data_IF_027940870738
#
_entry.id   IF_027940870738
#
_cell.length_a   1.000
_cell.length_b   1.000
_cell.length_c   1.000
_cell.angle_alpha   90.00
_cell.angle_beta   90.00
_cell.angle_gamma   90.00
#
_symmetry.space_group_name_H-M   'P 1'
#
loop_
_entity.id
_entity.type
_entity.pdbx_description
1 polymer ?
#
# COMPACT_ATOMS: atom_id res chain seq x y z
N UNK A 1 -15.41 -1.95 14.62
CA UNK A 1 -14.35 -2.57 14.39
C UNK A 1 -13.07 -2.07 14.33
N UNK A 2 -12.04 -2.05 14.79
CA UNK A 2 -10.74 -1.76 14.66
C UNK A 2 -9.92 -1.53 13.76
N UNK A 3 -8.99 -0.59 13.43
CA UNK A 3 -8.47 -0.09 12.05
C UNK A 3 -7.48 -1.53 11.66
N UNK A 4 -6.76 -1.95 13.12
CA UNK A 4 -5.89 -2.86 12.85
C UNK A 4 -6.18 -4.53 12.60
N UNK A 5 -7.96 -4.55 12.59
CA UNK A 5 -8.50 -5.65 12.42
C UNK A 5 -9.16 -5.66 11.08
N UNK A 6 -9.26 -4.56 10.36
CA UNK A 6 -9.25 -4.35 8.82
C UNK A 6 -7.89 -4.71 8.19
N UNK A 7 -6.86 -4.31 8.87
CA UNK A 7 -5.53 -4.05 8.13
C UNK A 7 -5.57 -5.47 8.25
N UNK A 8 -5.58 -6.53 8.88
CA UNK A 8 -5.48 -7.81 9.00
C UNK A 8 -6.66 -8.94 7.83
N UNK A 9 -7.39 -8.37 8.00
CA UNK A 9 -8.78 -9.02 7.64
C UNK A 9 -8.42 -8.82 5.72
N UNK A 10 -7.96 -7.34 5.36
CA UNK A 10 -8.65 -7.00 4.39
C UNK A 10 -6.80 -6.94 3.52
N UNK A 11 -6.00 -7.43 2.64
CA UNK A 11 -5.27 -7.14 1.87
C UNK A 11 -4.95 -5.84 1.26
N UNK A 12 -6.55 -5.56 0.44
CA UNK A 12 -6.40 -4.51 -0.14
C UNK A 12 -7.25 -3.14 0.40
N UNK A 13 -7.01 -2.17 0.49
CA UNK A 13 -8.30 -1.06 1.13
C UNK A 13 -8.15 -0.11 0.22
N UNK A 14 -9.40 0.58 0.03
CA UNK A 14 -9.73 2.38 -0.21
C UNK A 14 -10.39 3.07 0.46
N UNK A 15 -9.30 4.40 0.99
CA UNK A 15 -10.20 4.78 1.59
C UNK A 15 -10.76 6.46 1.37
N UNK A 16 -11.97 6.21 0.99
CA UNK A 16 -12.62 7.37 1.15
C UNK A 16 -13.05 8.31 1.78
N UNK A 17 -13.03 9.96 1.12
CA UNK A 17 -13.28 11.38 2.02
C UNK A 17 -13.07 12.23 1.61
N UNK A 18 -13.47 13.19 2.37
CA UNK A 18 -13.79 14.27 1.69
C UNK A 18 -12.39 15.12 1.43
N UNK A 19 -12.25 16.39 1.05
CA UNK A 19 -10.92 16.53 1.10
C UNK A 19 -10.94 17.19 2.84
N UNK A 20 -9.79 17.08 3.16
CA UNK A 20 -9.68 17.81 4.69
C UNK A 20 -9.96 16.65 5.66
N UNK A 21 -10.90 15.48 5.29
CA UNK A 21 -10.90 14.49 6.10
C UNK A 21 -10.38 13.68 6.92
N UNK A 22 -8.79 14.11 6.79
CA UNK A 22 -7.61 13.38 7.29
C UNK A 22 -7.16 12.12 6.95
N UNK A 23 -7.23 12.16 5.61
CA UNK A 23 -6.87 10.82 5.07
C UNK A 23 -5.43 10.49 4.54
N UNK A 24 -4.57 11.71 4.65
CA UNK A 24 -3.17 11.17 4.83
C UNK A 24 -2.81 11.48 6.23
N UNK A 25 -3.28 11.85 7.25
CA UNK A 25 -3.17 11.98 8.54
C UNK A 25 -2.65 10.97 9.23
N UNK A 26 -4.22 9.73 8.72
CA UNK A 26 -4.36 8.45 8.64
C UNK A 26 -3.33 7.63 8.14
N UNK A 27 -3.31 7.68 7.36
CA UNK A 27 -1.86 7.30 6.36
C UNK A 27 -0.52 7.02 7.08
N UNK A 28 -0.61 8.50 7.72
CA UNK A 28 1.03 9.01 8.12
C UNK A 28 1.31 8.42 9.50
N UNK A 29 -0.54 8.01 10.48
CA UNK A 29 -0.83 7.19 11.79
C UNK A 29 -0.16 6.07 11.36
N UNK A 30 -0.95 5.62 10.24
CA UNK A 30 -0.55 4.03 10.00
C UNK A 30 0.68 3.49 9.65
N UNK A 31 1.13 4.01 9.19
CA UNK A 31 3.26 4.42 8.74
C UNK A 31 3.81 4.22 9.50
N UNK A 32 3.22 4.79 11.21
CA UNK A 32 4.27 5.23 12.11
C UNK A 32 4.03 4.17 13.07
N UNK A 33 2.71 3.59 13.32
CA UNK A 33 2.28 2.43 14.01
C UNK A 33 2.90 1.24 13.77
N UNK A 34 3.05 1.09 12.27
CA UNK A 34 3.82 0.07 11.95
C UNK A 34 5.34 0.04 11.56
N UNK A 35 5.93 1.41 11.60
CA UNK A 35 7.43 1.42 12.08
C UNK A 35 7.84 1.09 13.38
N UNK A 36 6.63 1.48 13.95
CA UNK A 36 7.01 1.34 15.49
C UNK A 36 7.01 0.01 15.84
N UNK A 37 6.21 -1.04 15.38
CA UNK A 37 5.89 -2.16 15.73
C UNK A 37 7.21 -3.52 14.92
N UNK A 38 7.58 -2.75 14.17
CA UNK A 38 8.82 -3.38 13.36
C UNK A 38 10.28 -3.25 14.22
N UNK A 39 10.39 -1.97 14.41
CA UNK A 39 11.62 -1.49 15.23
C UNK A 39 11.68 -2.33 16.62
N UNK A 40 10.23 -2.07 17.43
CA UNK A 40 10.08 -3.14 18.73
C UNK A 40 10.46 -4.55 18.46
N UNK A 41 9.86 -4.75 17.61
CA UNK A 41 9.88 -6.51 17.03
C UNK A 41 11.96 -6.75 16.55
N UNK A 42 12.11 -6.05 15.69
CA UNK A 42 13.74 -6.48 15.61
C UNK A 42 14.17 -6.26 16.67
N UNK A 43 14.02 -5.35 17.84
CA UNK A 43 14.95 -5.36 18.82
C UNK A 43 14.21 -6.70 19.77
N UNK A 44 13.04 -6.84 19.94
CA UNK A 44 12.98 -8.42 20.44
C UNK A 44 13.26 -9.61 19.66
N UNK A 45 13.18 -10.00 18.52
CA UNK A 45 13.59 -11.03 17.56
C UNK A 45 15.23 -11.02 17.57
N UNK A 46 15.78 -10.42 18.06
CA UNK A 46 17.59 -10.29 18.41
C UNK A 46 17.59 -11.34 20.00
N UNK A 47 16.29 -11.65 20.59
CA UNK A 47 16.72 -12.02 22.11
C UNK A 47 15.59 -13.32 21.88
N UNK A 48 14.50 -13.23 20.78
CA UNK A 48 13.54 -14.18 20.71
C UNK A 48 13.21 -14.61 19.16
N UNK A 49 13.33 -16.00 18.91
CA UNK A 49 12.69 -16.79 17.69
C UNK A 49 11.27 -17.27 17.67
N UNK A 50 10.22 -16.24 17.32
CA UNK A 50 9.30 -16.47 17.10
C UNK A 50 8.47 -16.43 16.11
N UNK A 51 8.05 -17.37 14.83
CA UNK A 51 8.01 -17.42 13.87
C UNK A 51 6.23 -16.68 12.95
N UNK A 52 5.34 -16.04 13.88
CA UNK A 52 4.11 -16.19 13.46
C UNK A 52 3.69 -15.50 12.99
N UNK A 53 4.41 -14.03 12.87
CA UNK A 53 3.47 -12.83 12.38
C UNK A 53 4.07 -12.25 11.08
N UNK A 54 3.24 -12.18 9.96
CA UNK A 54 3.45 -11.34 8.41
C UNK A 54 3.51 -10.07 9.28
N UNK A 55 4.73 -9.50 9.89
CA UNK A 55 5.10 -8.82 9.81
C UNK A 55 5.31 -7.30 8.23
N UNK A 56 4.49 -6.57 8.28
CA UNK A 56 4.85 -5.63 6.91
C UNK A 56 5.64 -3.96 7.15
N UNK A 57 6.19 -4.15 6.07
CA UNK A 57 7.41 -3.10 5.96
C UNK A 57 6.63 -1.52 5.67
N UNK A 58 6.08 -0.73 6.13
CA UNK A 58 5.39 0.50 5.76
C UNK A 58 6.06 1.43 4.67
N UNK A 59 5.46 1.65 3.37
CA UNK A 59 5.90 2.04 2.36
C UNK A 59 5.19 2.84 1.99
N UNK A 60 5.30 4.50 2.48
CA UNK A 60 3.72 5.47 1.82
C UNK A 60 4.57 6.17 0.76
N UNK A 61 3.59 6.51 0.10
CA UNK A 61 3.85 6.69 -1.57
C UNK A 61 3.01 7.90 -1.74
N UNK A 62 3.54 9.28 -2.12
CA UNK A 62 2.93 10.53 -2.69
C UNK A 62 2.20 9.97 -3.69
N UNK A 63 1.08 10.14 -4.48
CA UNK A 63 0.61 9.88 -5.72
C UNK A 63 1.13 11.13 -6.69
N UNK A 64 0.86 12.25 -5.91
CA UNK A 64 1.57 13.33 -6.66
C UNK A 64 3.04 13.84 -6.98
N UNK A 65 3.92 13.12 -6.10
CA UNK A 65 5.49 13.04 -6.51
C UNK A 65 5.74 11.98 -7.14
N UNK A 66 5.04 10.69 -7.47
CA UNK A 66 5.40 10.09 -8.38
C UNK A 66 4.72 10.84 -10.22
N UNK A 67 3.52 11.32 -10.29
CA UNK A 67 3.18 11.59 -11.09
C UNK A 67 4.11 13.02 -11.48
N UNK A 68 4.67 13.79 -11.05
CA UNK A 68 5.54 14.78 -11.22
C UNK A 68 7.02 14.07 -11.68
N UNK A 69 7.15 12.80 -10.78
CA UNK A 69 8.72 12.54 -11.53
C UNK A 69 8.38 11.22 -12.54
N UNK A 70 7.33 11.26 -12.98
CA UNK A 70 6.93 10.50 -14.50
C UNK A 70 6.96 11.20 -15.63
N UNK A 71 6.77 12.90 -15.30
CA UNK A 71 6.97 13.38 -16.27
C UNK A 71 8.11 13.80 -16.91
N UNK A 72 9.27 13.68 -16.36
CA UNK A 72 11.03 13.39 -16.77
C UNK A 72 11.07 11.82 -16.82
N UNK A 73 10.56 10.85 -16.32
CA UNK A 73 10.82 9.42 -16.61
C UNK A 73 9.77 8.61 -17.34
N UNK A 74 9.46 8.95 -18.49
CA UNK A 74 7.54 8.58 -19.12
C UNK A 74 7.45 7.18 -19.59
N UNK A 75 9.03 6.50 -19.73
CA UNK A 75 8.89 4.59 -19.86
C UNK A 75 8.82 4.55 -18.32
N UNK A 76 9.04 4.52 -17.15
CA UNK A 76 9.12 3.99 -16.28
C UNK A 76 7.59 3.62 -15.32
N UNK A 77 7.86 3.08 -14.07
CA UNK A 77 6.52 2.43 -13.58
C UNK A 77 6.37 2.22 -11.58
N UNK A 78 5.27 2.26 -11.48
CA UNK A 78 5.48 2.70 -9.70
C UNK A 78 6.98 1.99 -9.08
N UNK A 79 7.30 0.75 -9.79
CA UNK A 79 7.99 0.03 -8.84
C UNK A 79 9.63 0.52 -9.38
N UNK A 80 9.93 1.50 -10.01
CA UNK A 80 10.96 2.19 -10.81
C UNK A 80 10.81 3.18 -9.31
N UNK A 81 10.08 4.26 -9.00
CA UNK A 81 9.75 5.26 -8.00
C UNK A 81 10.10 4.41 -6.66
N UNK A 82 10.25 3.41 -6.48
CA UNK A 82 10.16 2.48 -5.00
C UNK A 82 11.98 3.30 -4.32
N UNK A 83 11.69 3.79 -3.47
CA UNK A 83 13.04 4.28 -2.76
C UNK A 83 13.39 5.67 -3.59
N UNK A 84 12.54 6.64 -4.33
CA UNK A 84 12.59 7.62 -4.14
C UNK A 84 11.72 8.70 -3.57
N UNK A 85 10.80 8.52 -3.10
CA UNK A 85 9.92 9.14 -2.40
C UNK A 85 10.51 9.74 -1.14
N UNK A 86 10.11 11.55 -0.68
CA UNK A 86 10.50 12.41 -0.53
C UNK A 86 9.15 12.74 0.40
N UNK A 87 9.09 12.24 1.45
CA UNK A 87 7.89 12.35 2.43
C UNK A 87 8.53 13.47 3.40
N UNK A 88 9.51 13.49 3.23
CA UNK A 88 10.43 14.20 4.83
C UNK A 88 11.27 14.71 4.67
N UNK A 89 11.34 15.71 3.17
CA UNK A 89 12.42 16.57 2.57
C UNK A 89 14.05 15.56 2.44
N UNK A 90 13.61 14.15 3.27
CA UNK A 90 14.52 13.03 2.99
C UNK A 90 14.02 11.43 2.22
N UNK A 91 14.71 10.93 1.44
CA UNK A 91 14.22 9.85 0.64
C UNK A 91 14.46 8.76 1.48
N UNK A 92 13.69 8.19 1.92
CA UNK A 92 13.04 6.89 2.30
C UNK A 92 14.10 5.82 2.67
N UNK A 93 15.15 5.74 1.98
CA UNK A 93 16.94 5.03 1.87
C UNK A 93 17.18 5.53 1.33
N UNK A 94 18.80 5.20 1.41
CA UNK A 94 19.91 5.49 0.81
C UNK A 94 19.92 4.94 -0.98
N UNK A 95 20.51 5.62 -1.96
CA UNK A 95 20.41 4.98 -2.98
C UNK A 95 20.75 3.32 -3.59
N UNK A 96 21.79 2.97 -2.42
CA UNK A 96 22.03 2.10 -2.68
C UNK A 96 21.04 0.80 -1.68
N UNK A 97 19.78 1.34 -1.18
CA UNK A 97 19.49 0.54 -0.60
C UNK A 97 18.14 0.57 -1.44
N UNK A 98 17.67 0.89 -2.29
CA UNK A 98 16.66 1.10 -3.10
C UNK A 98 16.20 -0.53 -3.53
N UNK A 99 16.75 -1.50 -3.67
CA UNK A 99 16.80 -2.95 -3.43
C UNK A 99 16.07 -3.36 -2.76
N UNK A 100 16.15 -3.26 -1.28
CA UNK A 100 15.88 -3.61 -0.08
C UNK A 100 13.88 -3.48 -0.15
N UNK A 101 14.11 -1.83 -0.30
CA UNK A 101 12.54 -2.14 -0.74
C UNK A 101 11.48 -2.98 -1.77
N UNK A 102 12.26 -2.86 -2.96
CA UNK A 102 11.70 -3.95 -4.20
C UNK A 102 11.64 -5.36 -3.50
N UNK A 103 12.63 -5.32 -2.89
CA UNK A 103 12.99 -7.02 -2.48
C UNK A 103 11.40 -7.20 -1.97
N UNK A 104 11.59 -6.61 -0.37
CA UNK A 104 10.22 -6.68 0.27
C UNK A 104 9.00 -6.39 0.03
N UNK A 105 8.70 -6.10 -1.18
CA UNK A 105 7.46 -5.95 -2.01
C UNK A 105 7.22 -7.43 -2.93
N UNK A 106 8.73 -7.73 -3.48
CA UNK A 106 7.96 -8.85 -4.23
C UNK A 106 8.09 -10.22 -3.29
N UNK A 107 8.54 -10.24 -2.03
CA UNK A 107 8.21 -11.05 -1.39
C UNK A 107 7.25 -10.74 -0.50
N UNK A 108 6.09 -9.72 -0.84
CA UNK A 108 5.15 -9.40 0.39
C UNK A 108 5.21 -9.46 1.18
N UNK A 109 6.09 -8.75 2.25
CA UNK A 109 7.04 -8.06 2.63
C UNK A 109 6.66 -6.27 3.51
N UNK A 110 6.05 -6.33 2.43
CA UNK A 110 5.84 -4.48 2.20
C UNK A 110 4.31 -4.09 2.50
N UNK A 111 4.12 -3.25 3.55
CA UNK A 111 2.67 -2.51 3.51
C UNK A 111 2.25 -1.11 2.24
N UNK A 112 1.76 -1.11 1.80
CA UNK A 112 1.91 -0.38 0.68
C UNK A 112 1.06 0.59 0.59
N UNK A 113 1.37 2.32 1.14
CA UNK A 113 -0.09 3.04 1.71
C UNK A 113 0.29 4.04 0.62
N UNK A 114 -1.26 4.54 -0.50
CA UNK A 114 -0.81 5.12 -1.07
C UNK A 114 -1.52 6.57 -1.43
N UNK A 115 -1.16 7.56 -0.95
CA UNK A 115 -2.00 8.90 -0.88
C UNK A 115 -2.08 9.74 -1.66
N UNK A 116 -2.70 10.85 -1.68
CA UNK A 116 -2.66 11.88 -2.93
C UNK A 116 -3.40 11.65 -4.10
N UNK A 117 -4.37 10.97 -4.18
CA UNK A 117 -4.66 10.27 -5.82
C UNK A 117 -5.36 11.89 -6.85
N UNK A 118 -6.31 12.11 -5.58
CA UNK A 118 -7.32 13.34 -5.84
C UNK A 118 -6.55 14.60 -6.04
N UNK A 119 -5.28 14.46 -5.61
CA UNK A 119 -4.27 16.27 -6.26
C UNK A 119 -3.72 16.00 -7.77
N UNK A 120 -4.23 14.84 -8.10
CA UNK A 120 -3.65 14.83 -9.90
C UNK A 120 -4.75 15.53 -10.08
N UNK A 121 -4.62 17.03 -10.33
CA UNK A 121 -5.27 18.14 -11.05
C UNK A 121 -5.93 17.36 -12.72
N UNK A 122 -5.12 16.98 -13.29
CA UNK A 122 -5.10 16.79 -15.07
C UNK A 122 -6.00 15.10 -15.07
N UNK A 123 -7.27 15.07 -15.45
CA UNK A 123 -7.96 14.33 -15.48
C UNK A 123 -7.56 12.77 -16.48
N UNK A 124 -6.10 13.17 -17.96
CA UNK A 124 -6.11 12.16 -18.16
C UNK A 124 -4.92 12.07 -17.39
N UNK A 125 -3.99 12.82 -17.12
CA UNK A 125 -2.67 12.22 -15.89
C UNK A 125 -3.08 11.44 -15.01
N UNK A 126 -4.57 11.92 -14.45
CA UNK A 126 -4.62 11.00 -13.58
C UNK A 126 -5.20 9.30 -14.16
N UNK A 127 -6.08 9.60 -15.00
CA UNK A 127 -6.22 7.77 -15.32
C UNK A 127 -4.69 7.42 -16.07
N UNK A 128 -3.71 7.79 -16.43
CA UNK A 128 -2.76 6.96 -16.58
C UNK A 128 -1.87 6.72 -15.37
N UNK A 129 -2.29 7.26 -14.78
CA UNK A 129 -1.63 7.71 -13.09
C UNK A 129 -2.22 5.80 -12.70
N UNK A 130 -3.50 6.02 -12.27
CA UNK A 130 -4.57 4.92 -11.97
C UNK A 130 -3.92 4.10 -12.76
N UNK A 131 -4.14 3.62 -14.00
CA UNK A 131 -3.30 2.55 -15.23
C UNK A 131 -1.84 1.89 -14.30
N UNK A 132 -1.13 3.05 -13.90
CA UNK A 132 0.08 2.40 -14.06
C UNK A 132 -0.07 1.76 -11.88
N UNK A 133 -1.16 1.98 -11.33
CA UNK A 133 -0.87 1.88 -9.90
C UNK A 133 -1.50 0.24 -10.01
N UNK A 134 -2.79 0.26 -10.78
CA UNK A 134 -3.33 -0.98 -11.40
C UNK A 134 -2.45 -1.56 -11.93
N UNK A 135 -1.24 -1.68 -12.71
CA UNK A 135 -0.63 -2.62 -13.77
C UNK A 135 0.30 -2.84 -11.79
N UNK A 136 0.87 -2.03 -11.27
CA UNK A 136 1.67 -2.10 -9.88
C UNK A 136 0.98 -3.45 -8.95
N UNK A 137 0.12 -3.20 -8.71
CA UNK A 137 -1.08 -3.97 -7.81
C UNK A 137 -1.26 -5.33 -8.74
N UNK A 138 -1.57 -5.51 -9.75
CA UNK A 138 -1.76 -6.65 -10.36
C UNK A 138 -0.16 -7.32 -10.47
N UNK A 139 0.69 -6.82 -10.70
CA UNK A 139 2.49 -7.44 -10.44
C UNK A 139 2.80 -8.08 -9.79
N UNK A 140 2.39 -7.11 -8.37
CA UNK A 140 2.94 -7.34 -7.07
C UNK A 140 3.07 -7.23 -5.94
N UNK A 141 1.30 -7.23 -5.77
CA UNK A 141 0.57 -7.12 -4.84
C UNK A 141 -0.68 -8.27 -4.71
N UNK A 142 -0.25 -9.65 -5.36
CA UNK A 142 -1.19 -10.57 -5.45
C UNK A 142 -1.02 -11.43 -4.54
N UNK A 143 -2.42 -12.24 -4.24
CA UNK A 143 -2.41 -13.20 -3.00
C UNK A 143 -1.42 -14.64 -3.63
N UNK A 144 -1.29 -15.19 -2.54
CA UNK A 144 -0.39 -16.33 -2.89
C UNK A 144 -1.34 -17.29 -3.78
N UNK A 145 -2.73 -17.07 -4.21
CA UNK A 145 -3.47 -17.75 -5.00
C UNK A 145 -3.52 -16.81 -6.35
N UNK A 146 -2.40 -15.89 -7.04
CA UNK A 146 -2.18 -15.02 -7.90
C UNK A 146 -3.81 -14.25 -7.62
N UNK A 147 -4.51 -13.81 -6.68
CA UNK A 147 -5.70 -12.93 -6.75
C UNK A 147 -5.20 -11.54 -6.74
N UNK A 148 -5.84 -10.99 -8.02
CA UNK A 148 -5.37 -9.21 -7.63
C UNK A 148 -6.71 -8.65 -6.88
N UNK A 149 -6.29 -7.31 -6.88
CA UNK A 149 -7.66 -6.77 -5.99
C UNK A 149 -8.58 -6.05 -6.81
N UNK A 150 -8.52 -6.57 -8.58
CA UNK A 150 -9.36 -5.87 -9.42
C UNK A 150 -9.74 -7.04 -9.91
N UNK A 151 -9.43 -8.57 -9.77
CA UNK A 151 -9.64 -9.80 -9.98
C UNK A 151 -11.50 -9.63 -9.76
N UNK A 152 -12.52 -10.61 -10.39
CA UNK A 152 -14.17 -10.32 -10.00
C UNK A 152 -14.12 -11.19 -8.67
N UNK A 153 -13.30 -12.24 -8.17
CA UNK A 153 -13.47 -12.48 -6.92
C UNK A 153 -13.44 -11.51 -5.95
N UNK A 154 -13.12 -10.73 -6.22
CA UNK A 154 -12.52 -10.04 -4.67
C UNK A 154 -13.54 -8.67 -4.75
N UNK A 155 -14.60 -7.87 -5.40
CA UNK A 155 -15.79 -7.62 -5.87
C UNK A 155 -17.19 -8.79 -5.58
N UNK A 156 -16.46 -9.56 -5.29
CA UNK A 156 -17.39 -10.44 -4.63
C UNK A 156 -17.50 -10.79 -3.00
N UNK A 157 -17.20 -9.95 -2.46
CA UNK A 157 -17.13 -10.13 -1.13
C UNK A 157 -18.69 -10.00 -0.72
N UNK A 158 -19.39 -11.39 -0.27
CA UNK A 158 -21.11 -11.22 0.34
C UNK A 158 -20.71 -10.75 1.68
N UNK A 159 -22.15 -9.48 1.53
CA UNK A 159 -21.81 -9.06 2.65
C UNK A 159 -22.27 -10.08 3.75
N UNK A 160 -21.30 -10.37 5.19
CA UNK A 160 -21.70 -11.34 5.87
C UNK A 160 -22.99 -11.07 6.89
N UNK A 161 -23.84 -10.31 6.48
CA UNK A 161 -25.30 -10.28 6.88
C UNK A 161 -26.30 -10.15 5.53
N UNK A 162 -25.72 -10.78 4.62
CA UNK A 162 -27.06 -11.13 3.39
C UNK A 162 -27.54 -12.29 3.93
N UNK A 163 -28.50 -12.83 4.65
CA UNK A 163 -29.67 -13.59 5.04
C UNK A 163 -30.56 -13.15 4.13
N UNK A 164 -30.56 -13.56 2.90
CA UNK A 164 -31.25 -14.44 2.14
C UNK A 164 -31.44 -16.10 1.70
N UNK A 165 -31.81 -16.69 2.65
CA UNK A 165 -31.81 -17.85 2.07
C UNK A 165 -32.53 -18.45 3.21
N UNK A 166 -33.64 -18.27 3.65
CA UNK A 166 -34.46 -19.52 4.04
C UNK A 166 -36.23 -18.75 3.92
N UNK A 167 -36.49 -19.34 2.86
CA UNK A 167 -37.85 -19.81 2.68
C UNK A 167 -37.76 -20.82 1.59
N UNK A 168 -37.63 -21.82 1.64
CA UNK A 168 -39.30 -23.30 1.75
C UNK A 168 -38.60 -24.52 2.67
#
# INVERSE_FOLDING_TARGET
MKIETILRYYRWLVILGDPGSGKTSLLRWLTRIFAEEVLDRSMRMVWTRNEDSSLRIPILIRIGEFATWLEHNPKKTLIDYIGKHTWFSERYCREDDEHVLKELIYYGHALILLDGLDEVSNVKRRGEIVDLIRKFIDEYVRTPNFISAFDDEVTNIRNPYDWTDEIY
#
